data_IF_877654397610
#
_entry.id   IF_877654397610
#
_cell.length_a   1.000
_cell.length_b   1.000
_cell.length_c   1.000
_cell.angle_alpha   90.00
_cell.angle_beta   90.00
_cell.angle_gamma   90.00
#
_symmetry.space_group_name_H-M   'P 1'
#
loop_
_entity.id
_entity.type
_entity.pdbx_description
1 polymer ?
#
# COMPACT_ATOMS: atom_id res chain seq x y z
N UNK A 1 14.29 44.17 -44.53
CA UNK A 1 14.22 42.28 -45.44
C UNK A 1 13.73 41.76 -44.27
N UNK A 2 12.62 41.96 -44.59
CA UNK A 2 11.87 40.12 -43.00
C UNK A 2 12.91 39.28 -43.50
N UNK A 3 13.44 38.72 -41.98
CA UNK A 3 14.24 37.48 -42.48
C UNK A 3 12.68 36.38 -42.19
N UNK A 4 12.83 35.42 -43.17
CA UNK A 4 11.48 34.32 -43.12
C UNK A 4 12.18 33.81 -41.63
N UNK A 5 11.59 33.17 -40.50
CA UNK A 5 12.15 32.15 -39.63
C UNK A 5 11.86 30.68 -40.16
N UNK A 6 13.31 30.36 -40.60
CA UNK A 6 13.11 28.76 -40.92
C UNK A 6 12.53 27.82 -40.04
N UNK A 7 11.37 27.39 -40.51
CA UNK A 7 10.65 26.54 -39.23
C UNK A 7 11.91 25.23 -38.98
N UNK A 8 12.13 25.36 -37.69
CA UNK A 8 13.21 24.66 -37.28
C UNK A 8 12.47 23.21 -37.41
N UNK A 9 12.68 22.16 -38.15
CA UNK A 9 12.37 20.96 -37.99
C UNK A 9 13.26 19.89 -36.77
N UNK A 10 12.46 19.31 -36.19
CA UNK A 10 12.77 18.50 -35.50
C UNK A 10 12.62 16.67 -35.38
N UNK A 11 13.62 15.82 -34.89
CA UNK A 11 13.63 14.44 -35.40
C UNK A 11 12.62 13.61 -34.15
N UNK A 12 12.08 12.76 -34.44
CA UNK A 12 11.55 11.82 -32.93
C UNK A 12 12.14 10.54 -33.66
N UNK A 13 13.02 9.85 -33.08
CA UNK A 13 13.55 8.55 -32.88
C UNK A 13 13.13 7.46 -31.89
N UNK A 14 12.84 6.44 -31.87
CA UNK A 14 11.91 5.92 -30.88
C UNK A 14 11.97 4.39 -31.52
N UNK A 15 12.85 3.69 -30.14
CA UNK A 15 12.68 2.13 -30.64
C UNK A 15 11.29 1.26 -30.51
N UNK A 16 10.70 0.65 -31.07
CA UNK A 16 9.78 -0.03 -31.52
C UNK A 16 9.68 -1.86 -31.51
N UNK A 17 8.80 -2.75 -30.86
CA UNK A 17 8.97 -3.74 -31.05
C UNK A 17 8.58 -3.90 -33.09
N UNK A 18 9.21 -4.98 -33.59
CA UNK A 18 8.95 -4.90 -35.02
C UNK A 18 7.64 -5.66 -35.37
N UNK A 19 7.19 -6.06 -34.57
CA UNK A 19 5.66 -6.71 -34.83
C UNK A 19 4.77 -5.99 -34.81
N UNK A 20 4.43 -5.20 -33.77
CA UNK A 20 3.86 -3.87 -32.82
C UNK A 20 4.02 -2.76 -33.80
N UNK A 21 5.43 -2.70 -34.58
CA UNK A 21 5.27 -1.12 -35.39
C UNK A 21 4.42 -1.85 -36.99
N UNK A 22 4.52 -3.47 -37.75
CA UNK A 22 4.02 -3.72 -38.90
C UNK A 22 2.00 -3.85 -38.23
N UNK A 23 1.75 -4.00 -37.62
CA UNK A 23 0.66 -3.83 -37.10
C UNK A 23 -0.21 -2.54 -37.03
N UNK A 24 0.54 -1.54 -36.37
CA UNK A 24 0.05 -0.41 -36.37
C UNK A 24 -0.10 0.33 -37.75
N UNK A 25 0.95 -0.11 -38.57
CA UNK A 25 1.33 0.67 -39.57
C UNK A 25 0.47 0.49 -40.67
N UNK A 26 -0.75 -0.89 -40.89
CA UNK A 26 -1.40 -1.82 -41.31
C UNK A 26 -2.53 -1.28 -40.98
N UNK A 27 -2.85 -1.02 -39.59
CA UNK A 27 -4.04 -0.02 -39.56
C UNK A 27 -4.41 1.38 -40.29
N UNK A 28 -3.00 2.28 -39.71
CA UNK A 28 -2.57 3.96 -39.90
C UNK A 28 -2.55 3.61 -41.64
N UNK A 29 -2.55 2.87 -42.25
CA UNK A 29 -2.81 2.76 -43.81
C UNK A 29 -3.92 2.68 -44.27
N UNK A 30 -4.65 1.68 -43.48
CA UNK A 30 -6.11 1.28 -43.54
C UNK A 30 -7.48 2.52 -43.67
N UNK A 31 -6.46 3.70 -42.41
CA UNK A 31 -7.33 4.53 -42.07
C UNK A 31 -6.90 5.97 -43.40
N UNK A 32 -5.92 5.61 -43.81
CA UNK A 32 -5.13 6.59 -45.26
C UNK A 32 -4.08 7.87 -44.28
N UNK A 33 -3.40 7.44 -43.31
CA UNK A 33 -2.64 7.68 -42.69
C UNK A 33 -1.20 7.21 -42.76
N UNK A 34 -0.27 7.77 -42.97
CA UNK A 34 1.11 7.33 -42.88
C UNK A 34 1.37 7.46 -41.44
N UNK A 35 2.64 7.01 -41.18
CA UNK A 35 3.28 6.65 -40.06
C UNK A 35 3.70 8.12 -39.08
N UNK A 36 4.45 9.12 -39.73
CA UNK A 36 4.80 10.18 -39.68
C UNK A 36 3.55 11.23 -39.26
N UNK A 37 2.37 10.95 -40.09
CA UNK A 37 1.56 11.90 -40.19
C UNK A 37 0.57 11.82 -38.41
N UNK A 38 0.59 9.93 -38.67
CA UNK A 38 0.07 9.83 -36.93
C UNK A 38 0.12 9.68 -36.27
N UNK A 39 2.29 10.17 -35.97
CA UNK A 39 3.31 10.60 -34.80
C UNK A 39 2.68 12.01 -34.81
N UNK A 40 2.89 12.86 -35.96
CA UNK A 40 2.49 14.45 -35.76
C UNK A 40 1.41 14.48 -34.87
N UNK A 41 0.06 13.87 -35.26
CA UNK A 41 -0.97 14.53 -34.85
C UNK A 41 -1.33 14.18 -33.44
N UNK A 42 -0.74 13.44 -32.72
CA UNK A 42 -0.18 12.31 -31.58
C UNK A 42 0.30 13.69 -30.73
N UNK A 43 1.67 14.45 -31.30
CA UNK A 43 2.48 15.85 -30.95
C UNK A 43 1.67 16.85 -30.70
N UNK A 44 0.00 16.94 -31.48
CA UNK A 44 -0.62 17.85 -31.72
C UNK A 44 -2.00 17.79 -30.98
N UNK A 45 -1.96 16.39 -30.65
CA UNK A 45 -2.80 16.38 -29.63
C UNK A 45 -2.57 16.51 -28.17
N UNK A 46 -1.22 15.51 -27.93
CA UNK A 46 -0.63 16.25 -26.87
C UNK A 46 -0.54 17.57 -26.00
N UNK A 47 -0.62 18.55 -27.58
CA UNK A 47 0.10 19.91 -27.14
C UNK A 47 -1.99 20.77 -27.07
N UNK A 48 -2.46 20.32 -27.65
CA UNK A 48 -4.06 20.58 -27.65
C UNK A 48 -4.22 20.52 -25.95
N UNK A 49 -3.79 19.41 -25.13
CA UNK A 49 -4.47 19.04 -24.00
C UNK A 49 -3.23 19.20 -22.76
N UNK A 50 -2.28 20.00 -22.96
CA UNK A 50 -1.61 20.50 -21.84
C UNK A 50 -2.06 20.49 -20.42
N UNK A 51 -3.64 21.41 -20.25
CA UNK A 51 -3.69 21.26 -19.08
C UNK A 51 -4.90 19.84 -19.00
N UNK A 52 -4.44 19.00 -19.07
CA UNK A 52 -5.47 17.52 -19.01
C UNK A 52 -4.30 16.74 -19.33
N UNK A 53 -3.16 17.06 -18.44
CA UNK A 53 -2.49 15.56 -18.67
C UNK A 53 -3.03 14.24 -18.19
N UNK A 54 -3.73 14.03 -17.19
CA UNK A 54 -3.74 12.71 -16.77
C UNK A 54 -4.76 12.10 -17.52
N UNK A 55 -5.82 12.89 -18.25
CA UNK A 55 -6.54 12.77 -19.29
C UNK A 55 -6.04 11.85 -20.47
N UNK A 56 -5.26 12.60 -20.98
CA UNK A 56 -4.16 11.70 -21.99
C UNK A 56 -3.48 10.61 -21.81
N UNK A 57 -2.73 10.41 -20.42
CA UNK A 57 -2.46 9.50 -19.98
C UNK A 57 -3.26 8.05 -20.07
N UNK A 58 -4.69 8.58 -19.40
CA UNK A 58 -5.67 7.43 -19.14
C UNK A 58 -5.84 7.23 -20.85
N UNK A 59 -5.77 7.80 -21.69
CA UNK A 59 -6.46 7.21 -23.03
C UNK A 59 -4.62 6.58 -24.07
N UNK A 60 -3.36 6.67 -23.36
CA UNK A 60 -2.32 6.40 -24.01
C UNK A 60 -2.33 4.66 -23.38
N UNK A 61 -2.39 4.89 -22.00
CA UNK A 61 -2.48 3.51 -21.25
C UNK A 61 -3.43 3.59 -20.65
N UNK A 62 -4.44 2.60 -21.00
CA UNK A 62 -5.73 2.65 -20.53
C UNK A 62 -5.32 1.21 -19.21
N UNK A 63 -4.53 0.31 -19.42
CA UNK A 63 -4.47 -1.06 -18.24
C UNK A 63 -3.38 -0.66 -17.37
N UNK A 64 -2.59 0.63 -17.54
CA UNK A 64 -1.73 1.27 -16.45
C UNK A 64 -2.54 1.08 -14.84
N UNK A 65 -3.76 1.95 -15.03
CA UNK A 65 -4.49 2.35 -13.58
C UNK A 65 -5.22 0.69 -13.35
N UNK A 66 -5.07 -0.39 -14.23
CA UNK A 66 -5.57 -1.75 -13.36
C UNK A 66 -4.42 -2.25 -12.77
N UNK A 67 -3.38 -2.16 -13.80
CA UNK A 67 -2.28 -2.69 -13.11
C UNK A 67 -1.50 -1.87 -11.50
N UNK A 68 -1.70 -0.67 -11.72
CA UNK A 68 -1.44 0.19 -10.47
C UNK A 68 -2.77 0.19 -9.00
N UNK A 69 -3.80 0.17 -9.35
CA UNK A 69 -4.57 -0.21 -8.32
C UNK A 69 -4.53 -1.46 -7.95
N UNK A 70 -4.31 -2.53 -8.71
CA UNK A 70 -4.09 -3.88 -8.00
C UNK A 70 -3.27 -4.27 -6.86
N UNK A 71 -1.85 -3.24 -7.64
CA UNK A 71 -0.62 -3.33 -6.99
C UNK A 71 -1.18 -2.52 -5.48
N UNK A 72 -1.68 -1.65 -5.78
CA UNK A 72 -2.34 -0.81 -4.03
C UNK A 72 -2.74 -1.43 -3.46
N UNK A 73 -3.76 -1.86 -4.11
CA UNK A 73 -4.68 -3.20 -3.49
C UNK A 73 -4.16 -4.37 -2.43
N UNK A 74 -3.10 -4.73 -3.00
CA UNK A 74 -2.01 -6.03 -2.94
C UNK A 74 -0.98 -5.06 -1.47
N UNK A 75 -0.84 -3.97 -1.41
CA UNK A 75 -0.44 -3.62 -0.31
C UNK A 75 -0.72 -2.85 0.61
N UNK A 76 -2.14 -2.17 0.44
CA UNK A 76 -2.94 -2.74 1.54
C UNK A 76 -3.66 -3.50 1.92
N UNK A 77 -3.85 -4.46 1.70
CA UNK A 77 -3.96 -5.76 2.12
C UNK A 77 -2.73 -6.79 2.85
N UNK A 78 -1.46 -6.50 2.58
CA UNK A 78 -0.52 -6.53 2.98
C UNK A 78 -0.22 -5.60 4.28
N UNK A 79 -0.51 -4.65 4.62
CA UNK A 79 -0.58 -3.99 5.86
C UNK A 79 -1.36 -4.08 6.53
N UNK A 80 -3.16 -4.23 6.28
CA UNK A 80 -4.20 -4.84 6.78
C UNK A 80 -3.74 -6.06 7.80
N UNK A 81 -2.81 -7.00 7.15
CA UNK A 81 -2.70 -7.98 7.38
C UNK A 81 -1.47 -7.99 8.67
N UNK A 82 -0.84 -6.95 8.57
CA UNK A 82 0.55 -6.61 9.35
C UNK A 82 -0.55 -6.47 10.82
N UNK A 83 -1.45 -5.21 10.63
CA UNK A 83 -2.33 -4.59 11.42
C UNK A 83 -3.06 -5.45 12.22
N UNK A 84 -3.31 -6.51 11.71
CA UNK A 84 -4.33 -7.54 12.53
C UNK A 84 -2.96 -8.73 13.38
N UNK A 85 -2.09 -8.61 13.15
CA UNK A 85 -1.45 -9.33 14.51
C UNK A 85 -0.52 -8.70 15.51
N UNK A 86 -1.15 -7.04 14.95
CA UNK A 86 -0.99 -6.19 16.50
C UNK A 86 -1.27 -6.52 17.83
N UNK A 87 -2.64 -7.06 18.22
CA UNK A 87 -3.43 -7.36 19.08
C UNK A 87 -2.45 -8.70 19.92
N UNK A 88 -2.13 -9.80 19.05
CA UNK A 88 -1.37 -10.71 19.48
C UNK A 88 -0.29 -10.61 19.93
N UNK A 89 0.39 -9.45 19.53
CA UNK A 89 2.31 -9.57 19.93
C UNK A 89 2.39 -9.67 21.40
N UNK A 90 1.12 -8.86 22.57
CA UNK A 90 1.88 -9.18 24.10
C UNK A 90 1.52 -10.49 23.94
N UNK A 91 0.72 -11.32 23.66
CA UNK A 91 0.14 -12.88 24.02
C UNK A 91 0.99 -13.69 23.42
N UNK A 92 1.71 -13.41 22.36
CA UNK A 92 2.71 -14.28 21.67
C UNK A 92 4.35 -14.16 22.72
N UNK A 93 4.34 -12.57 22.81
CA UNK A 93 5.64 -12.68 23.95
C UNK A 93 5.54 -13.15 25.40
N UNK A 94 4.36 -12.78 25.92
CA UNK A 94 4.40 -14.21 26.93
C UNK A 94 4.55 -15.57 26.92
N UNK A 95 3.85 -16.20 25.85
CA UNK A 95 3.85 -17.32 25.55
C UNK A 95 5.31 -17.78 24.92
N UNK A 96 6.15 -17.06 24.44
CA UNK A 96 6.91 -17.05 23.83
C UNK A 96 8.53 -17.49 25.38
N UNK A 97 7.72 -16.39 26.00
CA UNK A 97 8.39 -16.69 27.25
C UNK A 97 8.31 -17.72 28.68
N UNK A 98 7.61 -18.89 27.82
CA UNK A 98 6.95 -19.65 28.60
C UNK A 98 6.00 -19.53 29.73
N UNK A 99 5.41 -18.56 30.13
CA UNK A 99 4.69 -17.83 30.89
C UNK A 99 2.82 -18.24 29.52
N UNK A 100 2.16 -18.50 30.69
CA UNK A 100 0.23 -18.31 30.02
C UNK A 100 0.24 -16.64 30.22
N UNK A 101 -0.77 -16.61 28.81
CA UNK A 101 -1.87 -15.26 29.04
C UNK A 101 -2.03 -15.30 30.86
N UNK A 102 -2.62 -13.84 30.68
CA UNK A 102 -3.09 -13.74 32.03
C UNK A 102 -4.71 -14.26 32.02
N UNK A 103 -4.83 -15.35 33.33
CA UNK A 103 -6.14 -16.20 33.10
C UNK A 103 -6.86 -15.33 33.71
N UNK A 104 -8.23 -14.66 33.21
CA UNK A 104 -9.22 -13.96 33.32
C UNK A 104 -10.24 -14.19 34.42
N UNK A 105 -9.95 -15.78 34.65
CA UNK A 105 -10.58 -16.45 36.00
C UNK A 105 -9.80 -15.71 37.52
N UNK A 106 -8.91 -14.97 37.29
CA UNK A 106 -8.06 -14.64 38.71
C UNK A 106 -8.59 -13.11 39.16
N UNK A 107 -9.38 -13.45 40.24
CA UNK A 107 -10.09 -12.07 40.84
C UNK A 107 -9.18 -10.94 40.55
N UNK A 108 -9.98 -9.93 40.53
CA UNK A 108 -8.94 -8.65 40.42
C UNK A 108 -8.74 -8.27 42.16
N UNK A 109 -7.51 -8.80 42.53
CA UNK A 109 -7.12 -8.51 44.14
C UNK A 109 -6.71 -7.12 44.19
N UNK A 110 -7.17 -6.85 45.40
CA UNK A 110 -6.56 -5.06 45.80
C UNK A 110 -5.67 -5.40 46.39
N UNK A 111 -4.81 -4.29 46.43
CA UNK A 111 -3.55 -4.00 47.33
C UNK A 111 -3.21 -5.06 48.39
N UNK A 112 -4.53 -4.78 49.41
CA UNK A 112 -4.59 -5.36 50.79
C UNK A 112 -5.15 -6.94 50.69
N UNK A 113 -5.68 -7.73 49.30
CA UNK A 113 -6.09 -8.52 49.32
C UNK A 113 -4.62 -9.43 48.85
N UNK A 114 -3.97 -8.93 48.53
CA UNK A 114 -2.83 -9.23 47.84
C UNK A 114 -1.59 -9.69 48.76
N UNK A 115 -1.67 -8.79 49.91
CA UNK A 115 -0.57 -8.68 50.88
C UNK A 115 -1.18 -9.59 51.78
N UNK A 116 -2.54 -9.79 51.82
CA UNK A 116 -3.23 -10.93 52.73
C UNK A 116 -2.77 -12.42 52.64
N UNK A 117 -2.71 -12.28 51.09
CA UNK A 117 -2.44 -13.80 50.44
C UNK A 117 -0.99 -13.74 50.75
N UNK A 118 -0.23 -12.82 50.56
CA UNK A 118 1.47 -12.87 50.53
C UNK A 118 1.78 -13.61 52.73
N UNK A 119 0.56 -13.02 53.23
CA UNK A 119 1.12 -13.26 54.67
C UNK A 119 0.33 -14.90 55.11
N UNK A 120 -1.09 -15.13 54.53
CA UNK A 120 -0.74 -16.24 54.45
C UNK A 120 0.01 -17.69 53.96
N UNK A 121 0.87 -17.48 52.79
CA UNK A 121 1.87 -18.28 52.14
C UNK A 121 2.98 -18.38 53.24
N UNK A 122 3.57 -17.25 53.64
CA UNK A 122 4.51 -17.09 54.35
C UNK A 122 4.67 -17.46 55.72
N UNK A 123 2.86 -18.04 56.27
CA UNK A 123 3.33 -17.75 57.98
C UNK A 123 2.07 -18.81 58.48
N UNK A 124 1.12 -19.43 56.98
CA UNK A 124 0.17 -20.05 57.36
C UNK A 124 -1.48 -19.86 57.58
N UNK A 125 -2.45 -20.68 57.59
CA UNK A 125 -3.97 -20.03 58.31
C UNK A 125 -3.82 -19.87 59.13
N UNK A 126 -2.77 -20.07 60.20
CA UNK A 126 -2.52 -19.82 61.79
C UNK A 126 -2.33 -18.09 62.30
N UNK A 127 -2.03 -17.29 61.13
CA UNK A 127 -1.76 -15.78 61.30
C UNK A 127 -2.73 -14.93 61.47
N UNK A 128 -3.91 -15.55 60.62
CA UNK A 128 -4.98 -14.42 61.03
C UNK A 128 -5.22 -14.27 61.99
N UNK A 129 -5.80 -15.47 63.54
CA UNK A 129 -6.22 -14.84 64.13
C UNK A 129 -5.83 -13.83 64.92
N UNK A 130 -5.00 -12.93 65.07
CA UNK A 130 -3.53 -12.02 65.45
C UNK A 130 -4.42 -10.88 65.17
N UNK A 131 -4.61 -10.54 63.77
CA UNK A 131 -5.25 -9.35 63.43
C UNK A 131 -6.98 -9.31 63.83
N UNK A 132 -7.11 -9.96 64.10
CA UNK A 132 -9.10 -9.53 65.01
C UNK A 132 -9.26 -9.15 66.15
N UNK A 133 -7.94 -9.58 67.09
CA UNK A 133 -7.88 -8.93 68.16
C UNK A 133 -7.50 -8.06 68.83
N UNK A 134 -6.81 -6.83 68.00
CA UNK A 134 -6.17 -5.68 68.29
C UNK A 134 -6.71 -4.62 67.86
#
# INVERSE_FOLDING_TARGET
MATARATASSQLNVRIDSDLKRAGDAVFTSIGLSPSQAVRALWELAANHKDEPERLRAALFPHEEEVSVAAHDKEKARKLKLAAQGPHIMEDVIRASGLNPIDSSVPELSFDDLKELAYQEKYGDGAMFFKAMV
#
